data_IF_089527112209
#
_entry.id   IF_089527112209
#
_cell.length_a   1.000
_cell.length_b   1.000
_cell.length_c   1.000
_cell.angle_alpha   90.00
_cell.angle_beta   90.00
_cell.angle_gamma   90.00
#
_symmetry.space_group_name_H-M   'P 1'
#
loop_
_entity.id
_entity.type
_entity.pdbx_description
1 polymer ?
#
# COMPACT_ATOMS: atom_id res chain seq x y z
N UNK A 1 -0.69 -12.65 -11.16
CA UNK A 1 0.58 -13.36 -10.88
C UNK A 1 2.02 -12.72 -11.85
N UNK A 2 1.97 -12.06 -13.02
CA UNK A 2 3.56 -11.45 -13.66
C UNK A 2 4.08 -10.25 -12.91
N UNK A 3 3.17 -9.82 -12.50
CA UNK A 3 3.99 -8.15 -11.63
C UNK A 3 4.50 -9.04 -10.62
N UNK A 4 3.70 -9.60 -10.10
CA UNK A 4 3.99 -10.09 -8.50
C UNK A 4 5.80 -10.82 -8.82
N UNK A 5 5.70 -11.72 -9.47
CA UNK A 5 7.09 -12.30 -10.19
C UNK A 5 8.08 -11.39 -10.64
N UNK A 6 7.82 -10.43 -11.36
CA UNK A 6 8.79 -9.78 -11.68
C UNK A 6 9.37 -8.40 -10.53
N UNK A 7 8.40 -8.35 -9.55
CA UNK A 7 9.17 -7.59 -8.07
C UNK A 7 9.83 -8.63 -7.73
N UNK A 8 9.61 -9.86 -7.94
CA UNK A 8 10.15 -10.45 -6.75
C UNK A 8 9.35 -11.27 -5.55
N UNK A 9 8.54 -10.97 -6.12
CA UNK A 9 7.15 -11.13 -4.80
C UNK A 9 7.23 -12.61 -4.85
N UNK A 10 7.35 -13.22 -3.61
CA UNK A 10 7.00 -14.82 -3.67
C UNK A 10 5.75 -15.35 -3.14
N UNK A 11 5.13 -14.74 -2.32
CA UNK A 11 3.51 -15.22 -1.74
C UNK A 11 2.40 -14.05 -2.26
N UNK A 12 0.87 -14.26 -3.26
CA UNK A 12 0.06 -13.87 -3.76
C UNK A 12 -0.83 -14.58 -3.16
N UNK A 13 -1.68 -13.71 -2.47
CA UNK A 13 -3.07 -14.18 -1.75
C UNK A 13 -4.01 -13.31 -2.68
N UNK A 14 -5.06 -13.93 -3.21
CA UNK A 14 -6.27 -13.08 -3.51
C UNK A 14 -7.47 -13.19 -2.33
N UNK A 15 -8.14 -11.86 -2.02
CA UNK A 15 -9.10 -11.93 -0.87
C UNK A 15 -10.51 -12.38 -1.06
N UNK A 16 -10.69 -12.35 -2.32
CA UNK A 16 -12.07 -12.67 -3.10
C UNK A 16 -13.18 -11.87 -3.32
N UNK A 17 -12.63 -10.89 -3.29
CA UNK A 17 -13.94 -9.36 -2.40
C UNK A 17 -14.19 -9.11 -4.02
N UNK A 18 -15.17 -8.58 -4.10
CA UNK A 18 -15.97 -7.78 -5.21
C UNK A 18 -15.42 -6.41 -5.32
N UNK A 19 -15.30 -5.75 -6.73
CA UNK A 19 -14.30 -4.80 -6.74
C UNK A 19 -15.94 -3.67 -6.73
N UNK A 20 -15.34 -2.31 -6.38
CA UNK A 20 -15.81 -1.07 -6.42
C UNK A 20 -16.90 -1.01 -5.43
N UNK A 21 -16.06 -1.52 -4.07
CA UNK A 21 -16.66 -1.79 -2.48
C UNK A 21 -18.00 -2.38 -2.73
N UNK A 22 -18.08 -3.56 -3.12
CA UNK A 22 -19.31 -4.23 -3.23
C UNK A 22 -19.51 -5.28 -2.47
N UNK A 23 -19.02 -5.50 -0.76
CA UNK A 23 -18.66 -6.26 -0.49
C UNK A 23 -19.03 -5.57 0.96
N UNK A 24 -19.25 -6.54 2.24
CA UNK A 24 -19.61 -6.36 3.62
C UNK A 24 -17.99 -5.64 4.26
N UNK A 25 -18.37 -4.46 4.67
CA UNK A 25 -17.34 -3.93 5.41
C UNK A 25 -16.66 -4.91 6.52
N UNK A 26 -17.24 -6.18 6.96
CA UNK A 26 -16.96 -6.69 8.16
C UNK A 26 -16.33 -7.79 7.39
N UNK A 27 -16.55 -8.88 6.15
CA UNK A 27 -16.05 -9.84 4.78
C UNK A 27 -14.33 -8.93 4.74
N UNK A 28 -14.28 -7.31 4.62
CA UNK A 28 -13.52 -6.99 4.32
C UNK A 28 -12.06 -7.51 5.46
N UNK A 29 -12.66 -6.86 6.74
CA UNK A 29 -12.23 -7.00 8.04
C UNK A 29 -11.67 -8.37 8.35
N UNK A 30 -12.20 -9.47 8.39
CA UNK A 30 -12.27 -10.55 8.64
C UNK A 30 -11.17 -11.08 7.13
N UNK A 31 -11.02 -10.33 6.17
CA UNK A 31 -10.21 -11.50 5.02
C UNK A 31 -8.91 -10.50 5.40
N UNK A 32 -8.47 -8.86 5.28
CA UNK A 32 -7.61 -8.88 6.02
C UNK A 32 -6.46 -9.19 7.51
N UNK A 33 -8.00 -9.34 8.34
CA UNK A 33 -7.04 -9.93 9.83
C UNK A 33 -6.66 -11.38 9.65
N UNK A 34 -7.10 -12.37 8.65
CA UNK A 34 -6.36 -13.44 8.84
C UNK A 34 -5.33 -13.06 7.68
N UNK A 35 -5.11 -12.46 6.99
CA UNK A 35 -3.99 -12.48 6.37
C UNK A 35 -2.86 -11.65 6.90
N UNK A 36 -3.35 -10.34 7.80
CA UNK A 36 -1.97 -10.04 8.42
C UNK A 36 -1.49 -11.54 9.59
N UNK A 37 -2.56 -11.96 10.23
CA UNK A 37 -2.46 -12.71 11.43
C UNK A 37 -1.79 -13.91 10.42
N UNK A 38 -1.72 -14.52 9.78
CA UNK A 38 -1.44 -16.18 8.91
C UNK A 38 0.51 -15.34 8.35
N UNK A 39 0.53 -14.30 7.69
CA UNK A 39 1.50 -13.94 7.28
C UNK A 39 2.71 -13.69 8.27
N UNK A 40 2.09 -12.59 9.35
CA UNK A 40 2.69 -12.05 10.50
C UNK A 40 4.34 -11.05 9.81
N UNK A 41 3.43 -9.85 9.25
CA UNK A 41 4.54 -9.13 8.83
C UNK A 41 4.80 -8.12 9.71
N UNK A 42 6.05 -7.34 9.00
CA UNK A 42 6.47 -6.27 10.28
C UNK A 42 6.14 -5.20 10.02
N UNK A 43 5.92 -4.98 8.29
CA UNK A 43 5.46 -3.63 8.07
C UNK A 43 4.37 -3.94 6.76
N UNK A 44 3.22 -3.19 7.01
CA UNK A 44 1.64 -3.18 6.16
C UNK A 44 1.73 -2.37 5.35
N UNK A 45 2.12 -2.58 4.10
CA UNK A 45 1.74 -1.26 2.83
C UNK A 45 0.49 -1.09 2.47
N UNK A 46 -0.40 0.04 2.94
CA UNK A 46 -1.80 -0.02 2.14
C UNK A 46 -1.76 1.19 1.44
N UNK A 47 -3.02 1.77 0.85
CA UNK A 47 -3.54 2.92 0.37
C UNK A 47 -3.41 3.64 1.51
N UNK A 48 -3.48 4.85 1.15
CA UNK A 48 -2.91 6.38 2.22
C UNK A 48 -4.84 6.80 2.13
N UNK A 49 -5.87 6.23 3.45
CA UNK A 49 -7.19 6.67 3.36
C UNK A 49 -7.15 8.16 3.46
N UNK A 50 -6.53 8.93 3.84
CA UNK A 50 -6.64 10.19 3.76
C UNK A 50 -6.11 11.22 2.60
N UNK A 51 -5.89 10.57 1.81
CA UNK A 51 -5.70 11.18 0.22
C UNK A 51 -7.09 11.67 -0.18
N UNK A 52 -7.38 12.87 -0.11
CA UNK A 52 -8.55 13.62 -0.37
C UNK A 52 -8.80 13.90 -1.92
N UNK A 53 -7.73 13.41 -2.95
CA UNK A 53 -8.12 13.46 -4.10
C UNK A 53 -8.51 11.60 -4.72
N UNK A 54 -8.38 10.86 -3.51
CA UNK A 54 -8.28 9.32 -3.88
C UNK A 54 -10.51 9.36 -4.01
N UNK A 55 -10.52 8.60 -5.23
CA UNK A 55 -11.71 8.04 -5.33
C UNK A 55 -12.51 7.15 -5.59
N UNK A 56 -11.53 5.99 -5.48
CA UNK A 56 -11.28 4.67 -5.07
C UNK A 56 -12.00 4.11 -4.38
N UNK A 57 -13.58 3.83 -3.92
CA UNK A 57 -13.52 3.16 -2.65
C UNK A 57 -13.39 2.17 -2.05
N UNK A 58 -12.64 1.18 -2.54
CA UNK A 58 -11.83 0.31 -2.22
C UNK A 58 -10.30 0.44 -1.46
N UNK A 59 -9.82 1.48 -2.46
CA UNK A 59 -8.20 2.09 -1.77
C UNK A 59 -8.83 2.74 -0.53
N UNK A 60 -9.23 3.36 -0.09
CA UNK A 60 -10.13 4.36 1.31
C UNK A 60 -10.27 2.89 2.21
N UNK A 61 -11.03 2.24 1.66
CA UNK A 61 -11.75 0.72 3.09
C UNK A 61 -10.71 0.25 3.32
N UNK A 62 -9.58 -0.10 2.32
CA UNK A 62 -8.63 -1.32 2.66
C UNK A 62 -7.59 -0.03 3.60
N UNK A 63 -6.99 1.02 3.12
CA UNK A 63 -6.51 1.88 4.12
C UNK A 63 -7.02 2.05 5.31
N UNK A 64 -8.33 2.21 5.17
CA UNK A 64 -8.74 2.30 7.18
C UNK A 64 -9.01 1.36 7.79
N UNK A 65 -9.03 0.10 6.90
CA UNK A 65 -9.14 -1.36 7.50
C UNK A 65 -7.75 -1.31 7.94
N UNK A 66 -6.74 -1.35 7.26
CA UNK A 66 -5.52 -1.78 7.68
C UNK A 66 -4.77 -1.06 8.95
N UNK A 67 -5.69 0.83 8.93
CA UNK A 67 -4.95 1.22 9.90
C UNK A 67 -5.49 0.54 11.40
N UNK A 68 -6.83 0.26 11.58
CA UNK A 68 -7.54 -0.80 12.47
C UNK A 68 -6.99 -1.64 13.03
N UNK A 69 -6.74 -2.69 11.58
CA UNK A 69 -6.13 -3.82 12.29
C UNK A 69 -4.79 -4.04 12.37
N UNK A 70 -3.94 -3.33 11.88
CA UNK A 70 -2.28 -3.38 12.30
C UNK A 70 -2.37 -2.71 13.52
N UNK A 71 -3.07 -2.03 14.17
CA UNK A 71 -2.60 -1.32 15.49
C UNK A 71 -3.40 -2.70 16.25
N UNK A 72 -4.34 -3.46 16.29
CA UNK A 72 -4.65 -4.20 16.72
C UNK A 72 -4.49 -6.02 16.52
N UNK A 73 -3.48 -6.09 15.88
CA UNK A 73 -2.88 -7.48 15.50
C UNK A 73 -1.69 -8.04 16.30
N UNK A 74 -1.49 -7.36 17.95
CA UNK A 74 -1.02 -7.47 18.77
C UNK A 74 -1.78 -8.13 19.52
N UNK A 75 -3.01 -7.98 19.80
CA UNK A 75 -4.03 -8.14 20.80
C UNK A 75 -4.57 -9.44 20.16
N UNK A 76 -4.58 -10.50 21.00
CA UNK A 76 -5.16 -11.87 20.52
C UNK A 76 -6.45 -11.64 20.84
N UNK A 77 -7.30 -11.20 21.70
CA UNK A 77 -8.52 -11.40 22.62
C UNK A 77 -9.82 -10.41 21.05
N UNK A 78 -8.60 -9.19 20.32
CA UNK A 78 -9.15 -8.75 19.12
C UNK A 78 -9.22 -9.42 18.50
N UNK A 79 -7.84 -10.09 17.97
CA UNK A 79 -7.71 -10.59 16.40
C UNK A 79 -8.54 -12.22 16.38
N UNK A 80 -8.40 -12.85 17.45
CA UNK A 80 -9.89 -13.96 18.05
C UNK A 80 -11.05 -13.79 17.15
N UNK A 81 -11.49 -12.50 17.41
CA UNK A 81 -13.05 -12.09 16.94
C UNK A 81 -12.67 -11.72 15.55
N UNK A 82 -11.74 -11.94 14.48
CA UNK A 82 -11.45 -11.64 13.33
C UNK A 82 -11.44 -13.29 13.28
N UNK A 83 -11.01 -14.33 13.73
CA UNK A 83 -10.99 -15.50 13.37
C UNK A 83 -9.44 -15.55 13.09
N UNK A 84 -8.53 -14.86 13.66
CA UNK A 84 -7.48 -14.50 12.98
C UNK A 84 -6.33 -14.55 14.48
N UNK A 85 -4.84 -15.24 13.99
CA UNK A 85 -3.71 -15.24 14.87
C UNK A 85 -3.30 -13.98 14.89
N UNK A 86 -2.88 -13.47 16.27
CA UNK A 86 -2.34 -12.15 16.62
C UNK A 86 -0.95 -11.82 15.96
N UNK A 87 -0.62 -10.69 15.56
CA UNK A 87 1.00 -10.44 14.91
C UNK A 87 1.49 -9.76 15.33
N UNK A 88 2.77 -9.19 15.51
CA UNK A 88 3.63 -7.91 15.62
C UNK A 88 3.86 -7.10 14.40
N UNK A 89 2.99 -6.06 14.12
CA UNK A 89 2.70 -5.09 13.26
C UNK A 89 3.85 -4.13 13.81
N UNK A 90 4.49 -3.98 13.32
CA UNK A 90 6.05 -2.75 13.87
C UNK A 90 5.56 -1.20 13.25
N UNK A 91 4.73 -1.53 11.64
CA UNK A 91 4.72 -0.45 10.97
C UNK A 91 3.56 -0.12 9.84
N UNK A 92 2.86 0.75 9.67
CA UNK A 92 2.27 0.72 8.40
C UNK A 92 3.14 1.90 7.43
N UNK A 93 3.09 1.50 6.40
CA UNK A 93 3.11 2.09 4.90
C UNK A 93 2.33 2.93 4.27
N UNK A 94 1.67 4.25 3.82
CA UNK A 94 0.48 4.14 2.87
C UNK A 94 1.47 4.58 1.90
N UNK A 95 1.24 4.56 0.71
CA UNK A 95 1.42 4.51 -0.41
C UNK A 95 0.14 5.17 -1.23
N UNK A 96 0.61 6.07 -2.27
CA UNK A 96 -0.55 7.11 -3.08
C UNK A 96 -0.78 8.27 -1.55
N UNK A 97 0.34 8.83 -1.02
CA UNK A 97 0.08 9.55 0.23
C UNK A 97 0.53 11.24 -0.41
N UNK A 98 -0.17 12.41 0.05
CA UNK A 98 0.38 13.66 -0.30
C UNK A 98 1.33 13.88 0.77
N UNK A 99 1.34 13.47 1.91
CA UNK A 99 2.33 14.10 3.04
C UNK A 99 3.12 12.94 3.58
N UNK A 100 4.17 12.37 2.01
CA UNK A 100 4.99 11.43 2.72
C UNK A 100 5.91 11.62 3.70
N UNK A 101 6.54 11.39 4.50
CA UNK A 101 7.22 10.96 6.07
C UNK A 101 8.61 10.49 5.92
N UNK A 102 8.59 9.53 5.17
CA UNK A 102 9.46 8.70 4.83
C UNK A 102 9.90 8.05 3.09
N UNK A 103 11.22 7.79 3.04
CA UNK A 103 11.42 8.23 1.55
C UNK A 103 12.54 6.98 1.15
N UNK A 104 12.30 6.10 0.46
CA UNK A 104 12.73 4.87 -0.07
C UNK A 104 13.24 5.26 -1.37
N UNK A 105 14.84 4.73 -1.77
CA UNK A 105 15.62 5.51 -3.12
C UNK A 105 15.43 4.08 -4.00
N UNK A 106 15.10 4.32 -5.17
CA UNK A 106 14.43 3.59 -5.69
C UNK A 106 15.55 3.58 -7.37
N UNK A 107 16.59 4.49 -7.18
CA UNK A 107 17.60 3.92 -8.16
C UNK A 107 17.92 2.73 -8.72
N UNK A 108 17.87 2.15 -10.15
CA UNK A 108 17.93 1.12 -10.46
C UNK A 108 16.81 0.05 -10.77
N UNK A 109 15.83 0.27 -9.69
CA UNK A 109 14.59 -0.34 -9.59
C UNK A 109 13.64 0.65 -10.27
N UNK A 110 13.61 1.70 -10.38
CA UNK A 110 12.45 2.35 -11.53
C UNK A 110 12.20 1.46 -12.69
N UNK A 111 12.88 0.99 -13.52
CA UNK A 111 12.50 0.22 -14.80
C UNK A 111 11.90 -1.21 -14.74
N UNK A 112 11.90 -1.61 -13.50
CA UNK A 112 11.45 -2.92 -13.20
C UNK A 112 10.05 -2.53 -12.26
N UNK A 113 9.80 -1.66 -11.34
CA UNK A 113 8.73 -0.98 -11.53
C UNK A 113 7.66 -0.71 -12.64
N UNK A 114 8.01 0.12 -13.28
CA UNK A 114 7.24 0.43 -14.29
C UNK A 114 6.59 -0.42 -14.99
N UNK A 115 7.93 -1.72 -15.63
CA UNK A 115 7.74 -2.71 -16.29
C UNK A 115 6.41 -3.27 -15.68
N UNK A 116 6.52 -3.75 -14.27
CA UNK A 116 5.71 -4.32 -13.63
C UNK A 116 3.96 -3.86 -13.95
N UNK A 117 3.83 -2.67 -13.83
CA UNK A 117 2.79 -1.88 -14.42
C UNK A 117 2.49 -2.01 -15.77
N UNK A 118 3.30 -1.86 -16.69
CA UNK A 118 2.53 -1.76 -17.85
C UNK A 118 2.90 -2.88 -19.08
N UNK A 119 3.59 -3.73 -18.64
CA UNK A 119 3.47 -4.85 -19.10
C UNK A 119 2.57 -6.01 -18.74
N UNK A 120 2.15 -5.82 -17.28
CA UNK A 120 1.73 -6.81 -16.91
C UNK A 120 0.09 -6.26 -16.51
N UNK A 121 -0.36 -5.28 -16.84
CA UNK A 121 -1.33 -4.68 -16.66
C UNK A 121 -2.53 -4.29 -18.23
N UNK A 122 -2.13 -4.58 -19.00
CA UNK A 122 -2.68 -4.45 -20.23
C UNK A 122 -4.19 -4.34 -20.23
N UNK A 123 -4.89 -4.48 -19.24
CA UNK A 123 -6.48 -4.44 -19.06
C UNK A 123 -6.47 -3.10 -18.44
N UNK A 124 -5.22 -2.38 -18.18
CA UNK A 124 -5.82 -1.07 -17.20
C UNK A 124 -4.93 -0.14 -18.14
N UNK A 125 -3.86 -0.30 -18.91
CA UNK A 125 -3.15 0.16 -19.42
C UNK A 125 -2.81 -0.52 -20.62
N UNK A 126 -3.04 -0.92 -21.94
CA UNK A 126 -3.36 -1.02 -23.16
C UNK A 126 -1.73 -0.45 -23.91
N UNK A 127 -1.04 -1.39 -24.06
CA UNK A 127 0.38 -0.41 -25.04
C UNK A 127 0.16 0.73 -25.74
N UNK A 128 0.39 2.08 -25.89
CA UNK A 128 0.54 3.27 -26.36
C UNK A 128 -0.27 3.43 -26.17
N UNK A 129 -1.26 3.68 -25.38
CA UNK A 129 -2.68 4.19 -25.15
C UNK A 129 -2.25 5.90 -24.32
N UNK A 130 -2.92 6.96 -24.95
CA UNK A 130 -2.47 8.47 -24.22
C UNK A 130 -3.08 8.25 -22.55
N UNK A 131 -3.48 7.56 -22.16
CA UNK A 131 -3.13 7.57 -20.70
C UNK A 131 -2.24 6.60 -19.85
N UNK A 132 -1.76 5.80 -20.79
CA UNK A 132 -0.79 4.43 -20.02
C UNK A 132 0.32 5.59 -20.63
N UNK A 133 0.62 6.64 -21.46
CA UNK A 133 1.55 7.18 -21.60
C UNK A 133 2.04 8.49 -20.29
N UNK A 134 0.61 8.80 -20.38
CA UNK A 134 1.17 10.19 -19.52
C UNK A 134 1.02 9.59 -18.17
N UNK A 135 0.20 8.55 -17.87
CA UNK A 135 0.56 7.83 -16.40
C UNK A 135 2.00 7.33 -16.18
N UNK A 136 3.31 6.96 -16.90
CA UNK A 136 4.17 6.52 -17.36
C UNK A 136 5.28 7.74 -16.89
N UNK A 137 5.01 9.07 -17.42
CA UNK A 137 5.76 10.42 -17.64
C UNK A 137 5.31 10.44 -16.07
N UNK A 138 4.38 11.09 -15.60
CA UNK A 138 3.70 11.19 -13.79
C UNK A 138 4.52 10.35 -13.06
N UNK A 139 4.43 9.05 -13.19
CA UNK A 139 5.56 8.54 -12.27
C UNK A 139 6.77 8.83 -12.22
N UNK A 140 7.74 8.90 -13.56
CA UNK A 140 8.87 9.05 -13.39
C UNK A 140 9.46 10.33 -12.79
N UNK A 141 8.73 11.37 -13.27
CA UNK A 141 8.74 12.72 -12.93
C UNK A 141 7.98 13.07 -11.11
N UNK A 142 6.90 12.39 -10.75
CA UNK A 142 6.92 11.74 -9.13
C UNK A 142 8.43 11.03 -8.64
N UNK A 143 8.86 10.37 -9.27
CA UNK A 143 10.16 9.38 -8.44
C UNK A 143 11.14 10.58 -8.34
N UNK A 144 11.57 10.95 -9.44
CA UNK A 144 12.55 11.86 -9.56
C UNK A 144 12.64 13.59 -8.63
N UNK A 145 11.16 13.69 -8.55
CA UNK A 145 10.90 14.89 -7.96
C UNK A 145 10.93 14.56 -6.02
N UNK A 146 10.52 13.48 -5.83
CA UNK A 146 10.70 12.79 -4.47
C UNK A 146 12.46 12.42 -4.08
N UNK A 147 13.02 12.40 -5.37
CA UNK A 147 14.48 11.75 -5.15
C UNK A 147 14.93 13.06 -4.61
N UNK A 148 15.09 13.97 -6.02
CA UNK A 148 15.84 15.40 -5.87
C UNK A 148 15.63 15.85 -4.05
N UNK A 149 14.48 16.05 -3.80
CA UNK A 149 14.29 16.56 -2.38
C UNK A 149 15.16 15.70 -0.87
N UNK A 150 15.59 14.79 -1.76
CA UNK A 150 16.30 13.89 -0.65
C UNK A 150 17.84 13.72 -1.13
N UNK A 151 18.03 14.24 -2.22
CA UNK A 151 19.59 13.93 -2.50
C UNK A 151 19.80 12.82 -3.47
N UNK A 152 18.77 12.23 -4.13
CA UNK A 152 19.04 10.95 -4.74
C UNK A 152 18.04 11.26 -6.33
N UNK A 153 18.88 10.57 -7.10
CA UNK A 153 18.24 10.64 -8.23
C UNK A 153 16.46 10.12 -8.65
N UNK A 154 15.92 9.42 -7.36
CA UNK A 154 15.08 8.57 -7.57
C UNK A 154 14.26 8.22 -6.37
N UNK A 155 13.28 7.96 -5.76
CA UNK A 155 12.72 7.66 -4.50
C UNK A 155 10.97 7.71 -4.68
N UNK A 156 10.52 6.97 -3.74
CA UNK A 156 9.15 6.60 -3.44
C UNK A 156 9.12 6.90 -1.79
N UNK A 157 7.89 8.03 -1.57
CA UNK A 157 7.73 8.70 -0.70
C UNK A 157 6.64 7.77 -0.13
N UNK A 158 6.31 7.39 1.08
CA UNK A 158 5.68 6.72 2.15
C UNK A 158 4.92 7.49 3.40
N UNK A 159 3.72 7.57 3.88
CA UNK A 159 3.96 8.24 5.12
C UNK A 159 3.36 6.80 6.22
N UNK A 160 4.88 6.92 7.19
CA UNK A 160 5.03 5.67 7.45
C UNK A 160 4.22 5.96 9.01
N UNK A 161 3.60 4.89 9.58
CA UNK A 161 3.06 5.04 11.21
C UNK A 161 3.88 4.03 11.88
N UNK A 162 4.51 4.26 12.73
CA UNK A 162 5.26 2.96 13.70
C UNK A 162 4.29 2.87 14.43
N UNK A 163 3.95 2.26 15.63
CA UNK A 163 3.45 1.90 16.90
C UNK A 163 3.13 3.37 17.72
N UNK A 164 4.00 4.09 17.97
CA UNK A 164 3.74 5.47 18.48
C UNK A 164 2.60 6.54 17.95
N UNK A 165 2.92 6.35 16.68
CA UNK A 165 2.16 7.11 16.03
C UNK A 165 0.88 6.54 15.36
N UNK A 166 0.33 5.54 15.85
CA UNK A 166 -0.89 4.87 15.10
C UNK A 166 -1.50 5.06 16.43
N UNK A 167 -1.11 5.72 17.53
CA UNK A 167 -2.03 6.12 18.91
C UNK A 167 -1.69 7.34 19.96
N UNK A 168 -0.18 7.31 19.73
CA UNK A 168 0.07 8.45 21.00
C UNK A 168 0.39 9.51 20.60
N UNK A 169 1.05 9.84 19.59
CA UNK A 169 1.87 10.43 19.30
C UNK A 169 1.38 11.06 17.78
N UNK A 170 0.85 12.68 17.50
CA UNK A 170 0.23 13.02 16.62
C UNK A 170 1.25 12.66 15.39
N UNK A 171 1.00 12.59 14.24
CA UNK A 171 1.70 12.98 12.77
C UNK A 171 2.79 13.83 13.09
N UNK A 172 4.17 14.56 13.30
CA UNK A 172 4.74 15.69 12.99
C UNK A 172 4.62 15.76 11.67
N UNK A 173 4.27 17.05 11.23
CA UNK A 173 4.77 18.13 9.78
C UNK A 173 3.76 17.61 9.22
N UNK A 174 2.79 18.69 9.22
CA UNK A 174 2.02 19.08 8.10
C UNK A 174 2.33 20.53 7.02
#
# INVERSE_FOLDING_TARGET
MGSAAALGVEDVTFLGLSDGARYETKALHYALAKAIGDFGPDVVFAPDPSLISECHQDHLNVGEAVRQLAFFAPFADIMRQYEAKPAQVASIAYYYTAHPNTYVRTRGFIGVQLASIFDHHLSQFPKNSPAAQSLLRYLQLRSLFLGLRRGCLHADGFRMLDRMRMHVVSEAGR
#
